data_IF_192846999438
#
_entry.id   IF_192846999438
#
_cell.length_a   1.000
_cell.length_b   1.000
_cell.length_c   1.000
_cell.angle_alpha   90.00
_cell.angle_beta   90.00
_cell.angle_gamma   90.00
#
_symmetry.space_group_name_H-M   'P 1'
#
loop_
_entity.id
_entity.type
_entity.pdbx_description
1 polymer ?
#
# COMPACT_ATOMS: atom_id res chain seq x y z
N UNK A 1 -3.79 12.49 9.03
CA UNK A 1 -3.13 11.76 8.69
C UNK A 1 -1.88 12.47 8.31
N UNK A 2 -0.67 11.66 9.36
CA UNK A 2 0.80 12.39 8.93
C UNK A 2 1.61 12.24 7.48
N UNK A 3 2.33 13.23 7.26
CA UNK A 3 3.17 13.40 5.96
C UNK A 3 4.27 12.16 6.17
N UNK A 4 4.44 11.56 7.17
CA UNK A 4 5.26 10.27 7.26
C UNK A 4 4.83 9.34 7.21
N UNK A 5 3.21 8.86 7.26
CA UNK A 5 2.54 7.50 6.79
C UNK A 5 2.11 7.64 5.27
N UNK A 6 2.65 8.60 4.62
CA UNK A 6 2.33 8.61 2.94
C UNK A 6 3.62 8.55 2.74
N UNK A 7 4.51 9.13 3.10
CA UNK A 7 5.69 8.48 2.78
C UNK A 7 6.56 7.12 2.59
N UNK A 8 6.19 6.33 3.89
CA UNK A 8 6.00 5.30 3.64
C UNK A 8 5.60 4.30 3.10
N UNK A 9 4.23 4.44 2.97
CA UNK A 9 3.30 3.95 1.83
C UNK A 9 4.09 4.41 0.92
N UNK A 10 4.47 5.50 0.42
CA UNK A 10 5.44 5.30 -1.26
C UNK A 10 6.53 4.74 -1.08
N UNK A 11 7.62 4.42 -0.14
CA UNK A 11 8.23 3.44 0.24
C UNK A 11 8.19 1.83 -0.03
N UNK A 12 6.89 1.78 0.57
CA UNK A 12 6.69 0.04 0.43
C UNK A 12 5.74 0.09 -0.92
N UNK A 13 5.26 1.19 -1.81
CA UNK A 13 4.35 0.85 -2.87
C UNK A 13 5.17 0.67 -3.96
N UNK A 14 6.39 1.44 -4.13
CA UNK A 14 7.49 1.53 -4.93
C UNK A 14 8.36 0.64 -5.00
N UNK A 15 8.82 -0.35 -3.48
CA UNK A 15 10.22 -0.98 -3.29
C UNK A 15 10.51 -2.38 -4.00
N UNK A 16 9.42 -2.59 -5.02
CA UNK A 16 9.17 -4.36 -6.02
C UNK A 16 9.60 -3.89 -7.48
N UNK A 17 8.77 -2.42 -7.80
CA UNK A 17 8.58 -1.87 -9.31
C UNK A 17 9.71 -2.16 -10.01
N UNK A 18 11.06 -2.14 -9.24
CA UNK A 18 12.22 -2.03 -10.71
C UNK A 18 13.07 -3.44 -10.59
N UNK A 19 12.14 -4.69 -9.95
CA UNK A 19 12.49 -5.54 -9.72
C UNK A 19 11.64 -6.34 -11.32
N UNK A 20 12.59 -7.40 -12.14
CA UNK A 20 12.41 -7.52 -12.96
C UNK A 20 11.59 -8.55 -13.63
N UNK A 21 10.91 -9.07 -12.07
CA UNK A 21 10.07 -10.19 -12.20
C UNK A 21 8.54 -9.62 -11.08
N UNK A 22 8.56 -7.76 -11.48
CA UNK A 22 7.85 -7.38 -10.36
C UNK A 22 6.09 -8.01 -11.18
N UNK A 23 5.22 -8.15 -10.20
CA UNK A 23 4.01 -8.27 -10.20
C UNK A 23 3.23 -7.45 -9.45
N UNK A 24 1.93 -6.30 -10.01
CA UNK A 24 1.24 -5.85 -9.18
C UNK A 24 0.62 -6.42 -8.18
N UNK A 25 0.51 -5.83 -6.73
CA UNK A 25 0.25 -6.35 -5.37
C UNK A 25 -1.79 -6.47 -5.90
N UNK A 26 -1.94 -8.44 -5.71
CA UNK A 26 -3.23 -7.91 -5.75
C UNK A 26 -4.12 -7.39 -4.55
N UNK A 27 -5.56 -7.02 -4.68
CA UNK A 27 -6.41 -5.81 -3.67
C UNK A 27 -6.03 -6.53 -1.95
N UNK A 28 -5.98 -7.86 -1.93
CA UNK A 28 -5.69 -8.34 -0.24
C UNK A 28 -4.35 -7.77 -0.38
N UNK A 29 -3.34 -7.78 -0.90
CA UNK A 29 -1.92 -7.75 -0.47
C UNK A 29 -1.71 -5.77 -0.43
N UNK A 30 -2.51 -5.19 -1.55
CA UNK A 30 -2.35 -3.88 -1.38
C UNK A 30 -3.56 -3.40 0.29
N UNK A 31 -4.56 -3.97 0.10
CA UNK A 31 -5.49 -3.79 1.52
C UNK A 31 -4.39 -4.05 3.00
N UNK A 32 -3.58 -4.99 2.70
CA UNK A 32 -2.63 -5.38 4.38
C UNK A 32 -1.49 -4.06 4.19
N UNK A 33 -1.16 -4.02 2.88
CA UNK A 33 -0.33 -2.72 3.00
C UNK A 33 -0.68 -1.73 3.63
N UNK A 34 -2.12 -1.19 3.17
CA UNK A 34 -2.37 0.34 4.11
C UNK A 34 -2.77 -0.16 5.08
N UNK A 35 -3.31 -1.54 5.89
CA UNK A 35 -3.39 -1.52 7.18
C UNK A 35 -2.20 -1.28 7.84
N UNK A 36 -1.13 -2.08 7.49
CA UNK A 36 0.01 -1.91 8.17
C UNK A 36 0.39 -0.39 8.70
N UNK A 37 0.06 0.34 7.72
CA UNK A 37 0.38 2.18 8.07
C UNK A 37 -0.98 2.81 8.15
N UNK A 38 -1.62 1.89 8.77
CA UNK A 38 -3.04 2.36 9.74
C UNK A 38 -4.12 3.15 8.62
N UNK A 39 -3.85 2.99 7.52
CA UNK A 39 -5.06 3.71 6.11
C UNK A 39 -6.09 2.78 6.20
N UNK A 40 -6.86 2.94 7.03
CA UNK A 40 -8.08 1.84 7.39
C UNK A 40 -9.71 2.32 7.30
N UNK A 41 -9.47 4.12 6.84
CA UNK A 41 -10.71 4.70 6.11
C UNK A 41 -11.43 4.16 5.42
N UNK A 42 -12.85 4.22 5.03
CA UNK A 42 -13.55 3.73 3.46
C UNK A 42 -13.10 4.34 1.81
N UNK A 43 -11.88 5.30 2.04
CA UNK A 43 -11.37 5.64 0.94
C UNK A 43 -10.44 4.45 0.74
N UNK A 44 -9.74 3.74 1.83
CA UNK A 44 -8.41 2.97 1.49
C UNK A 44 -9.17 1.49 1.43
N UNK A 45 -10.28 1.20 1.71
CA UNK A 45 -10.77 -0.13 1.57
C UNK A 45 -10.84 -0.25 0.27
N UNK A 46 -10.22 -1.63 -0.46
CA UNK A 46 -10.58 -2.49 -1.53
C UNK A 46 -11.08 -3.18 -1.61
N UNK A 47 -11.77 -3.71 -0.69
CA UNK A 47 -12.52 -4.66 -0.62
C UNK A 47 -14.16 -4.11 -0.27
N UNK A 48 -14.86 -3.70 -0.88
CA UNK A 48 -16.52 -3.04 -0.61
C UNK A 48 -16.78 -3.90 0.60
#
# INVERSE_FOLDING_TARGET
MAPQVLYDLGRAWYATRLDPDYEPATAAEAQAIFAAHGLTSAFWSLTG
#
